data_IF_203970538618
#
_entry.id   IF_203970538618
#
_cell.length_a   1.000
_cell.length_b   1.000
_cell.length_c   1.000
_cell.angle_alpha   90.00
_cell.angle_beta   90.00
_cell.angle_gamma   90.00
#
_symmetry.space_group_name_H-M   'P 1'
#
loop_
_entity.id
_entity.type
_entity.pdbx_description
1 polymer ?
#
# COMPACT_ATOMS: atom_id res chain seq x y z
N UNK A 1 13.25 1.11 -11.42
CA UNK A 1 11.38 0.02 -11.67
C UNK A 1 11.24 0.68 -9.80
N UNK A 2 11.74 0.33 -8.68
CA UNK A 2 11.57 0.57 -7.63
C UNK A 2 13.15 1.29 -7.18
N UNK A 3 12.62 2.58 -6.37
CA UNK A 3 13.93 3.03 -5.25
C UNK A 3 13.54 2.63 -3.38
N UNK A 4 14.59 2.16 -2.70
CA UNK A 4 14.80 2.48 -1.28
C UNK A 4 15.68 3.70 -1.24
N UNK A 5 14.83 3.95 -0.22
CA UNK A 5 15.20 5.28 0.47
C UNK A 5 15.12 5.08 2.21
N UNK A 6 16.41 5.34 2.96
CA UNK A 6 16.08 5.97 4.50
C UNK A 6 15.62 6.80 4.83
N UNK A 7 13.53 7.01 5.67
CA UNK A 7 13.34 8.51 5.75
C UNK A 7 14.94 9.27 6.74
N UNK A 8 14.44 10.56 6.25
CA UNK A 8 15.11 11.26 7.03
C UNK A 8 15.00 11.74 8.88
N UNK A 9 15.94 11.42 9.35
CA UNK A 9 15.61 12.06 10.64
C UNK A 9 16.05 12.98 11.03
N UNK A 10 15.03 13.81 11.99
CA UNK A 10 15.26 15.21 12.38
C UNK A 10 15.08 16.09 11.97
N UNK A 11 14.08 16.19 10.54
CA UNK A 11 13.48 16.69 9.21
C UNK A 11 12.37 16.68 9.93
N UNK A 12 11.36 17.85 9.90
CA UNK A 12 9.52 17.45 9.18
C UNK A 12 9.60 17.86 8.06
N UNK A 13 8.98 17.11 7.09
CA UNK A 13 8.02 17.02 5.99
C UNK A 13 7.37 18.01 5.93
N UNK A 14 7.00 19.21 5.20
CA UNK A 14 5.48 19.80 5.38
C UNK A 14 4.78 19.15 4.28
N UNK A 15 3.54 19.72 4.02
CA UNK A 15 2.48 18.71 3.35
C UNK A 15 2.84 19.11 1.62
N UNK A 16 2.95 17.99 1.26
CA UNK A 16 3.54 17.45 -0.21
C UNK A 16 2.86 16.08 -0.57
N UNK A 17 2.88 16.20 -2.37
CA UNK A 17 2.00 15.00 -2.51
C UNK A 17 3.18 14.44 -3.40
N UNK A 18 3.36 13.30 -4.03
CA UNK A 18 4.10 12.81 -5.40
C UNK A 18 3.34 12.49 -6.35
N UNK A 19 4.43 11.67 -7.58
CA UNK A 19 3.56 11.50 -8.53
C UNK A 19 3.94 9.89 -8.54
N UNK A 20 3.80 9.24 -7.61
CA UNK A 20 4.59 7.76 -7.42
C UNK A 20 3.42 7.45 -6.58
N UNK A 21 3.70 5.97 -6.49
CA UNK A 21 2.98 4.95 -5.38
C UNK A 21 4.23 5.37 -4.30
N UNK A 22 4.25 4.97 -2.93
CA UNK A 22 5.18 5.39 -2.17
C UNK A 22 5.03 4.45 -1.16
N UNK A 23 5.67 3.53 -0.63
CA UNK A 23 5.33 2.81 0.53
C UNK A 23 6.65 2.89 1.88
N UNK A 24 5.99 3.28 2.76
CA UNK A 24 6.26 3.61 4.13
C UNK A 24 6.67 2.56 5.06
N UNK A 25 7.68 1.60 5.17
CA UNK A 25 7.53 0.60 6.12
C UNK A 25 8.75 0.90 7.33
N UNK A 26 7.94 0.77 8.49
CA UNK A 26 8.36 1.05 9.85
C UNK A 26 9.94 -0.16 10.26
N UNK A 27 10.96 -0.20 10.32
CA UNK A 27 11.71 -0.41 10.71
C UNK A 27 12.09 -1.16 12.08
N UNK A 28 12.22 0.14 12.65
CA UNK A 28 12.34 0.64 14.26
C UNK A 28 11.50 1.84 14.65
N UNK A 29 10.77 1.71 15.98
CA UNK A 29 10.39 3.09 16.48
C UNK A 29 9.06 3.16 16.10
N UNK A 30 8.92 4.56 15.54
CA UNK A 30 7.52 5.36 14.74
C UNK A 30 7.66 6.36 14.14
N UNK A 31 7.12 6.32 13.64
CA UNK A 31 6.86 7.61 12.03
C UNK A 31 5.60 7.71 12.24
N UNK A 32 5.09 9.36 12.00
CA UNK A 32 4.11 9.92 12.49
C UNK A 32 3.69 10.71 11.26
N UNK A 33 2.77 10.43 10.32
CA UNK A 33 2.26 11.19 9.62
C UNK A 33 1.05 11.88 9.70
N UNK A 34 0.86 12.86 8.84
CA UNK A 34 -0.03 14.00 9.23
C UNK A 34 -1.07 13.63 7.73
N UNK A 35 -2.29 13.11 7.62
CA UNK A 35 -2.63 13.04 6.34
C UNK A 35 -4.44 13.18 6.74
N UNK A 36 -4.73 14.18 5.92
CA UNK A 36 -6.28 15.06 5.68
C UNK A 36 -6.43 15.28 7.02
N UNK A 37 -5.33 16.05 7.25
CA UNK A 37 -5.34 16.51 8.56
C UNK A 37 -5.07 16.15 10.26
N UNK A 38 -5.18 15.03 9.92
CA UNK A 38 -5.21 13.61 11.36
C UNK A 38 -3.60 12.97 11.16
N UNK A 39 -3.16 13.05 12.49
CA UNK A 39 -2.11 12.07 12.94
C UNK A 39 -2.52 10.88 12.85
N UNK A 40 -1.48 10.36 12.03
CA UNK A 40 -1.11 8.64 11.97
C UNK A 40 -0.25 8.35 12.20
N UNK A 41 0.01 7.45 13.21
CA UNK A 41 1.23 6.78 13.66
C UNK A 41 1.37 5.32 13.42
N UNK A 42 2.51 5.24 12.42
CA UNK A 42 3.31 3.83 12.31
C UNK A 42 3.94 3.17 13.03
N UNK A 43 4.07 1.84 13.71
CA UNK A 43 5.02 1.40 14.52
C UNK A 43 5.87 0.36 13.82
N UNK A 44 7.05 -0.01 14.67
CA UNK A 44 7.62 -1.06 13.43
C UNK A 44 6.76 -2.26 13.27
N UNK A 45 7.05 -2.21 12.35
CA UNK A 45 6.37 -3.64 11.40
C UNK A 45 5.28 -3.24 10.28
N UNK A 46 4.81 -2.05 10.41
CA UNK A 46 3.54 -1.14 10.17
C UNK A 46 4.08 -0.91 8.28
N UNK A 47 3.48 -1.22 7.54
CA UNK A 47 3.04 -0.98 6.08
C UNK A 47 2.31 0.62 6.11
N UNK A 48 2.54 1.29 5.26
CA UNK A 48 1.76 2.22 4.88
C UNK A 48 1.85 2.73 2.94
N UNK A 49 1.00 2.22 2.12
CA UNK A 49 1.11 2.71 1.22
C UNK A 49 0.61 4.04 0.89
N UNK A 50 0.78 4.97 0.06
CA UNK A 50 0.41 5.97 -0.41
C UNK A 50 0.25 6.00 -1.95
N UNK A 51 -0.76 6.45 -2.27
CA UNK A 51 -0.91 6.72 -4.23
C UNK A 51 -0.36 8.14 -4.48
N UNK A 52 -0.14 8.26 -5.63
CA UNK A 52 -0.32 9.77 -5.72
C UNK A 52 -1.26 11.25 -5.74
N UNK A 53 -2.36 10.87 -5.01
CA UNK A 53 -3.77 11.75 -4.76
C UNK A 53 -3.20 12.04 -3.30
N UNK A 54 -2.47 11.65 -2.41
CA UNK A 54 -2.49 11.35 -0.76
C UNK A 54 -1.78 12.80 -0.90
N UNK A 55 -2.68 13.94 0.04
CA UNK A 55 -0.98 14.58 0.41
C UNK A 55 -0.87 14.95 1.96
N UNK A 56 0.07 14.34 2.59
CA UNK A 56 0.20 14.28 3.49
C UNK A 56 1.94 15.69 4.00
N UNK A 57 1.84 15.32 5.30
CA UNK A 57 3.16 15.61 5.86
C UNK A 57 3.79 14.78 7.19
N UNK A 58 4.89 14.78 7.45
CA UNK A 58 5.51 13.73 8.22
C UNK A 58 6.08 14.77 9.42
N UNK A 59 5.98 14.35 10.69
CA UNK A 59 6.55 14.52 11.88
C UNK A 59 8.21 14.48 11.84
N UNK A 60 8.58 15.17 12.48
CA UNK A 60 10.34 14.87 12.87
C UNK A 60 10.43 13.25 13.90
N UNK A 61 11.15 12.40 13.06
CA UNK A 61 11.28 11.22 13.67
C UNK A 61 12.57 11.59 14.67
N UNK A 62 12.98 10.41 15.08
CA UNK A 62 14.16 10.46 16.53
C UNK A 62 15.42 9.77 15.85
N UNK A 63 15.82 9.74 17.18
CA UNK A 63 17.20 8.50 16.53
C UNK A 63 16.71 7.21 16.70
N UNK A 64 15.39 6.92 17.61
CA UNK A 64 15.59 5.24 17.52
C UNK A 64 14.80 4.76 16.28
N UNK A 65 14.34 5.83 15.47
CA UNK A 65 13.42 5.59 14.61
C UNK A 65 13.73 5.40 13.02
N UNK A 66 13.23 4.36 12.43
CA UNK A 66 14.17 3.70 11.13
C UNK A 66 13.27 3.25 10.56
N UNK A 67 12.42 4.78 9.45
CA UNK A 67 11.41 4.37 8.27
C UNK A 67 12.18 3.85 7.23
N UNK A 68 11.38 3.31 6.13
CA UNK A 68 12.13 3.12 4.72
C UNK A 68 11.41 3.42 3.81
N UNK A 69 11.13 4.15 3.02
CA UNK A 69 10.48 4.41 1.88
C UNK A 69 10.93 3.57 0.34
N UNK A 70 9.71 2.99 -0.34
CA UNK A 70 9.74 2.44 -1.02
C UNK A 70 9.17 3.21 -2.35
N UNK A 71 10.14 3.67 -3.04
CA UNK A 71 9.11 4.40 -4.41
C UNK A 71 9.16 3.32 -5.66
N UNK A 72 7.60 3.47 -5.64
CA UNK A 72 7.67 2.68 -7.08
C UNK A 72 7.24 2.96 -8.39
N UNK A 73 7.41 3.40 -9.54
CA UNK A 73 7.17 3.36 -11.11
C UNK A 73 5.84 2.56 -11.16
N UNK A 74 4.89 2.65 -12.51
CA UNK A 74 3.69 2.11 -12.65
C UNK A 74 4.21 0.74 -13.12
N UNK A 75 5.60 0.57 -13.71
CA UNK A 75 6.02 -0.44 -14.57
C UNK A 75 6.62 -1.63 -13.52
N UNK A 76 6.75 -0.86 -12.14
CA UNK A 76 6.96 -2.01 -11.28
C UNK A 76 6.17 -3.20 -10.68
N UNK A 77 4.99 -2.68 -10.95
CA UNK A 77 3.21 -3.48 -10.38
C UNK A 77 3.22 -4.45 -11.68
N UNK A 78 3.68 -4.68 -12.39
CA UNK A 78 3.18 -5.76 -13.77
C UNK A 78 3.04 -6.91 -12.80
N UNK A 79 3.99 -7.26 -12.32
CA UNK A 79 4.14 -8.60 -11.73
C UNK A 79 3.41 -9.20 -10.61
N UNK A 80 4.15 -7.95 -9.45
CA UNK A 80 3.07 -7.84 -8.54
C UNK A 80 1.58 -7.88 -8.59
N UNK A 81 1.15 -7.41 -9.63
CA UNK A 81 -0.82 -7.13 -10.43
C UNK A 81 -1.20 -8.70 -10.83
N UNK A 82 -0.04 -9.47 -11.76
CA UNK A 82 -0.06 -10.68 -12.08
C UNK A 82 -0.48 -11.77 -11.27
N UNK A 83 0.59 -11.42 -10.22
CA UNK A 83 0.71 -12.74 -8.69
C UNK A 83 -1.28 -12.07 -8.09
N UNK A 84 -1.59 -11.51 -8.22
CA UNK A 84 -3.00 -11.19 -7.36
C UNK A 84 -3.61 -11.97 -8.44
N UNK A 85 -4.79 -13.07 -8.08
CA UNK A 85 -5.85 -13.75 -8.93
C UNK A 85 -7.22 -13.23 -9.37
N UNK A 86 -7.45 -12.32 -8.58
CA UNK A 86 -8.65 -11.87 -8.38
C UNK A 86 -8.69 -10.29 -8.16
N UNK A 87 -9.94 -9.44 -8.32
CA UNK A 87 -10.33 -8.03 -8.04
C UNK A 87 -10.13 -8.10 -6.23
N UNK A 88 -9.27 -7.52 -6.04
CA UNK A 88 -9.12 -7.24 -4.54
C UNK A 88 -8.37 -5.94 -4.24
N UNK A 89 -8.54 -5.60 -2.70
CA UNK A 89 -8.21 -4.19 -2.10
C UNK A 89 -6.98 -3.47 -2.75
N UNK A 90 -5.64 -4.42 -2.52
CA UNK A 90 -4.36 -3.91 -3.02
C UNK A 90 -4.78 -3.99 -5.06
N UNK A 91 -4.67 -4.93 -5.24
CA UNK A 91 -5.08 -4.62 -6.94
C UNK A 91 -5.84 -3.25 -7.49
N UNK A 92 -6.82 -3.04 -6.85
CA UNK A 92 -7.85 -1.93 -6.74
C UNK A 92 -7.00 -0.35 -6.28
N UNK A 93 -6.40 -0.44 -5.31
CA UNK A 93 -5.43 0.96 -5.04
C UNK A 93 -4.61 1.37 -6.04
N UNK A 94 -3.87 -0.42 -6.24
CA UNK A 94 -2.36 -0.13 -7.56
C UNK A 94 -3.23 0.63 -8.80
N UNK A 95 -3.97 -0.36 -9.33
CA UNK A 95 -4.46 -0.02 -10.21
C UNK A 95 -5.16 1.35 -10.50
N UNK A 96 -6.01 2.13 -9.41
CA UNK A 96 -5.89 3.26 -9.01
C UNK A 96 -5.56 4.28 -8.80
N UNK A 97 -4.25 4.13 -8.58
CA UNK A 97 -3.05 4.89 -8.65
C UNK A 97 -2.94 5.66 -9.59
N UNK A 98 -2.94 4.61 -10.72
CA UNK A 98 -2.85 5.24 -12.59
C UNK A 98 -3.74 5.30 -13.08
N UNK A 99 -4.97 5.50 -12.59
CA UNK A 99 -6.49 6.34 -13.16
C UNK A 99 -6.46 7.48 -12.89
N UNK A 100 -6.62 8.35 -13.48
CA UNK A 100 -7.14 9.78 -13.54
C UNK A 100 -8.38 10.39 -12.37
N UNK A 101 -9.24 9.21 -12.26
CA UNK A 101 -9.96 9.19 -11.44
C UNK A 101 -10.38 8.10 -10.47
N UNK A 102 -10.56 7.84 -9.72
CA UNK A 102 -10.63 6.62 -8.76
C UNK A 102 -11.46 7.16 -7.72
N UNK A 103 -12.63 5.98 -7.70
CA UNK A 103 -12.95 6.23 -5.80
C UNK A 103 -12.25 5.39 -4.49
N UNK A 104 -11.14 4.89 -5.30
CA UNK A 104 -10.40 3.41 -4.41
C UNK A 104 -9.92 4.57 -2.79
N UNK A 105 -9.61 4.26 -2.01
CA UNK A 105 -8.87 4.61 -0.95
C UNK A 105 -7.38 5.27 -1.53
N UNK A 106 -6.93 6.97 -0.89
CA UNK A 106 -6.07 7.10 -1.33
C UNK A 106 -5.00 6.72 -0.22
N UNK A 107 -4.71 5.99 0.88
CA UNK A 107 -3.57 5.21 1.12
C UNK A 107 -4.23 3.92 1.96
N UNK A 108 -3.84 2.96 2.21
CA UNK A 108 -3.45 1.64 2.72
C UNK A 108 -2.99 1.54 4.07
N UNK A 109 -3.35 1.10 5.17
CA UNK A 109 -2.24 0.69 6.43
C UNK A 109 -2.19 -0.60 6.71
N UNK A 110 -1.76 -1.66 6.72
CA UNK A 110 -1.35 -2.68 7.59
C UNK A 110 -0.95 -2.51 8.87
N UNK A 111 -1.34 -2.90 9.74
CA UNK A 111 -0.66 -3.03 11.38
C UNK A 111 -0.52 -4.45 11.30
N UNK A 112 0.58 -4.68 11.02
CA UNK A 112 1.56 -5.94 11.12
C UNK A 112 2.32 -6.33 12.17
N UNK A 113 2.20 -6.33 13.40
CA UNK A 113 2.61 -6.59 14.28
C UNK A 113 3.28 -7.99 13.86
N UNK A 114 4.72 -8.56 14.32
CA UNK A 114 5.61 -9.41 14.36
C UNK A 114 4.90 -10.85 13.06
N UNK A 115 5.17 -10.18 11.92
CA UNK A 115 4.93 -11.07 10.61
C UNK A 115 6.06 -10.93 10.43
N UNK A 116 6.64 -12.12 10.33
CA UNK A 116 8.57 -12.47 9.99
C UNK A 116 8.61 -12.60 8.63
N UNK A 117 7.38 -13.68 8.01
CA UNK A 117 7.21 -13.50 6.77
C UNK A 117 7.36 -12.30 5.75
N UNK A 118 6.90 -11.61 6.07
CA UNK A 118 6.80 -9.93 5.30
C UNK A 118 8.01 -9.60 5.75
N UNK A 119 8.35 -9.26 7.33
CA UNK A 119 9.55 -8.55 7.47
C UNK A 119 10.70 -9.31 6.73
N UNK A 120 11.17 -10.42 6.75
CA UNK A 120 11.95 -11.13 5.76
C UNK A 120 12.25 -10.83 4.79
N UNK A 121 10.67 -10.51 3.68
CA UNK A 121 10.74 -10.12 2.12
C UNK A 121 11.16 -8.63 1.78
N UNK A 122 10.70 -7.82 3.31
CA UNK A 122 11.10 -6.59 3.03
C UNK A 122 12.64 -6.17 3.64
N UNK A 123 13.04 -6.56 4.55
CA UNK A 123 14.24 -6.24 4.64
C UNK A 123 15.57 -7.51 3.04
N UNK A 124 14.99 -8.32 2.27
CA UNK A 124 15.73 -8.67 1.34
C UNK A 124 15.22 -7.68 -0.26
N UNK A 125 14.47 -7.41 0.08
CA UNK A 125 14.44 -6.22 -0.71
C UNK A 125 14.87 -5.20 -0.42
N UNK A 126 15.21 -4.35 0.57
CA UNK A 126 16.00 -3.49 0.87
C UNK A 126 17.87 -3.94 0.81
N UNK A 127 17.97 -5.06 0.86
CA UNK A 127 19.00 -5.65 0.84
C UNK A 127 19.79 -5.71 -0.86
N UNK A 128 18.79 -6.07 -1.49
CA UNK A 128 18.70 -6.43 -2.97
C UNK A 128 19.30 -5.46 -3.55
N UNK A 129 18.75 -3.84 -2.81
CA UNK A 129 18.84 -2.30 -3.47
C UNK A 129 19.74 -1.72 -3.30
N UNK A 130 19.98 -2.49 -1.70
CA UNK A 130 21.87 -1.64 -1.22
C UNK A 130 22.90 -2.30 -1.69
N UNK A 131 22.54 -3.55 -1.72
CA UNK A 131 24.10 -4.13 -3.00
C UNK A 131 23.65 -4.34 -4.52
N UNK A 132 23.05 -3.81 -5.15
CA UNK A 132 22.91 -4.01 -6.51
C UNK A 132 22.70 -4.82 -6.92
N UNK A 133 22.35 -6.18 -6.52
CA UNK A 133 21.95 -7.81 -6.94
C UNK A 133 21.82 -7.85 -8.52
N UNK A 134 22.62 -8.79 -9.09
CA UNK A 134 22.33 -9.13 -10.11
C UNK A 134 20.31 -9.38 -10.09
N UNK A 135 19.68 -8.75 -11.36
CA UNK A 135 18.39 -8.97 -11.22
C UNK A 135 17.37 -8.21 -10.23
N UNK A 136 18.16 -7.50 -9.96
CA UNK A 136 17.35 -6.69 -8.40
C UNK A 136 15.67 -6.27 -8.70
N UNK A 137 15.48 -5.89 -9.85
CA UNK A 137 14.38 -5.20 -10.32
C UNK A 137 13.67 -6.72 -10.47
N UNK A 138 13.37 -7.67 -11.08
CA UNK A 138 12.87 -8.66 -10.45
C UNK A 138 12.90 -9.45 -9.13
N UNK A 139 13.90 -9.60 -8.69
CA UNK A 139 13.92 -10.01 -7.36
C UNK A 139 12.95 -9.09 -6.44
N UNK A 140 12.55 -7.91 -6.55
CA UNK A 140 11.93 -6.86 -5.71
C UNK A 140 10.89 -6.73 -6.22
N UNK A 141 10.00 -7.32 -8.03
CA UNK A 141 8.89 -7.30 -8.12
C UNK A 141 8.15 -8.45 -7.62
N UNK A 142 8.99 -10.01 -7.95
CA UNK A 142 7.80 -11.45 -7.23
C UNK A 142 8.31 -11.17 -5.59
N UNK A 143 8.98 -10.29 -4.67
CA UNK A 143 9.28 -10.43 -3.46
C UNK A 143 8.01 -9.34 -3.10
N UNK A 144 7.56 -8.15 -3.44
CA UNK A 144 6.80 -7.52 -3.25
C UNK A 144 5.44 -8.23 -3.96
N UNK A 145 5.13 -9.41 -4.94
CA UNK A 145 4.26 -9.54 -4.95
C UNK A 145 3.86 -10.50 -4.16
N UNK A 146 4.74 -11.63 -3.33
CA UNK A 146 4.46 -12.42 -2.45
C UNK A 146 3.93 -11.51 -1.01
N UNK A 147 4.85 -10.31 -0.72
CA UNK A 147 4.11 -9.13 0.25
C UNK A 147 3.08 -9.57 0.30
N UNK A 148 2.61 -8.79 -1.51
CA UNK A 148 0.88 -8.55 -1.29
C UNK A 148 -0.17 -9.90 -1.34
N UNK A 149 0.36 -10.60 -1.81
CA UNK A 149 -0.35 -12.11 -0.94
C UNK A 149 -0.44 -12.13 0.48
N UNK A 150 0.57 -12.33 0.62
CA UNK A 150 0.64 -12.02 2.05
C UNK A 150 -0.32 -11.31 2.97
N UNK A 151 -0.14 -10.24 2.45
CA UNK A 151 -1.37 -8.73 3.32
C UNK A 151 -2.73 -9.26 2.81
N UNK A 152 -2.97 -9.73 1.46
CA UNK A 152 -4.32 -10.26 1.57
C UNK A 152 -4.51 -11.03 2.71
N UNK A 153 -3.77 -12.06 3.50
CA UNK A 153 -4.15 -12.88 4.93
C UNK A 153 -4.59 -12.18 5.66
N UNK A 154 -4.25 -10.85 5.70
CA UNK A 154 -4.18 -9.80 7.30
C UNK A 154 -5.19 -8.89 6.87
N UNK A 155 -6.05 -9.03 6.17
CA UNK A 155 -7.04 -7.80 5.43
C UNK A 155 -7.77 -7.19 6.98
N UNK A 156 -8.01 -7.98 8.31
CA UNK A 156 -8.35 -7.63 9.44
C UNK A 156 -7.19 -6.49 10.28
N UNK A 157 -5.93 -6.61 9.75
CA UNK A 157 -4.87 -5.46 9.97
C UNK A 157 -4.84 -4.34 9.06
N UNK A 158 -6.14 -4.34 8.39
CA UNK A 158 -6.35 -2.71 7.27
C UNK A 158 -6.87 -2.04 8.13
N UNK A 159 -6.64 -0.70 7.50
CA UNK A 159 -6.98 0.50 8.00
C UNK A 159 -6.72 1.71 6.75
N UNK A 160 -7.94 2.30 5.98
CA UNK A 160 -7.56 3.17 5.62
C UNK A 160 -8.24 4.50 5.58
N UNK A 161 -8.36 5.23 4.78
CA UNK A 161 -8.88 6.88 4.66
C UNK A 161 -10.54 6.60 4.30
N UNK A 162 -11.41 6.22 4.94
CA UNK A 162 -12.32 6.09 4.48
C UNK A 162 -13.11 7.70 4.13
N UNK A 163 -13.47 8.22 3.29
CA UNK A 163 -14.71 8.38 3.45
C UNK A 163 -15.98 7.46 2.53
N UNK A 164 -15.33 6.32 2.75
CA UNK A 164 -16.32 4.76 2.29
C UNK A 164 -15.67 3.53 3.08
N UNK A 165 -16.11 3.43 4.48
CA UNK A 165 -15.39 2.00 4.90
C UNK A 165 -15.80 1.13 3.66
N UNK A 166 -14.92 -0.32 4.04
CA UNK A 166 -14.58 -1.39 2.43
C UNK A 166 -16.16 -2.05 2.59
N UNK A 167 -16.78 -1.83 3.69
CA UNK A 167 -18.22 -2.25 3.71
C UNK A 167 -18.98 -1.58 2.35
N UNK A 168 -18.75 -0.42 2.25
CA UNK A 168 -19.39 0.95 1.59
C UNK A 168 -18.91 0.92 0.12
N UNK A 169 -18.00 0.50 -0.03
CA UNK A 169 -16.86 -0.12 -1.36
C UNK A 169 -17.71 -1.02 -2.03
N UNK A 170 -17.76 -2.22 -1.18
CA UNK A 170 -18.46 -3.70 -1.65
C UNK A 170 -20.03 -3.30 -1.95
N UNK A 171 -20.84 -2.51 -0.99
CA UNK A 171 -22.12 -2.00 -1.11
C UNK A 171 -22.43 -1.28 -2.72
N UNK A 172 -21.19 -0.51 -2.66
CA UNK A 172 -20.97 0.82 -4.08
C UNK A 172 -20.78 -0.24 -5.56
N UNK A 173 -19.78 -1.20 -5.04
CA UNK A 173 -19.54 -2.16 -6.37
C UNK A 173 -20.73 -3.25 -6.69
N UNK A 174 -21.41 -3.59 -5.65
CA UNK A 174 -22.69 -4.22 -5.63
C UNK A 174 -23.96 -3.75 -6.20
N UNK A 175 -24.20 -2.48 -5.71
CA UNK A 175 -25.04 -1.64 -6.40
C UNK A 175 -24.95 -1.03 -8.01
N UNK A 176 -23.66 -0.74 -8.13
CA UNK A 176 -23.13 -0.70 -9.71
C UNK A 176 -23.57 -1.47 -10.17
N UNK A 177 -22.87 -2.73 -10.40
CA UNK A 177 -23.26 -4.22 -10.71
C UNK A 177 -25.01 -4.19 -10.78
N UNK A 178 -25.53 -4.31 -9.59
CA UNK A 178 -26.98 -4.22 -10.17
C UNK A 178 -27.61 -3.42 -10.47
N UNK A 179 -27.18 -2.09 -10.31
CA UNK A 179 -27.99 -1.16 -11.67
C UNK A 179 -27.52 -0.89 -12.92
N UNK A 180 -26.50 -1.99 -13.36
CA UNK A 180 -25.81 -1.89 -14.69
C UNK A 180 -26.26 -3.37 -15.42
N UNK A 181 -27.27 -4.41 -14.44
CA UNK A 181 -27.29 -5.11 -15.04
C UNK A 181 -28.89 -6.11 -13.96
N UNK A 182 -29.70 -5.30 -14.08
CA UNK A 182 -30.79 -5.32 -12.87
C UNK A 182 -31.83 -6.34 -13.41
N UNK A 183 -31.43 -6.79 -14.16
CA UNK A 183 -32.72 -8.27 -15.25
C UNK A 183 -31.93 -9.69 -14.57
N UNK A 184 -30.39 -9.54 -14.47
CA UNK A 184 -29.65 -10.58 -14.14
C UNK A 184 -29.09 -10.72 -12.79
N UNK A 185 -29.11 -9.81 -11.91
CA UNK A 185 -28.42 -9.34 -10.89
C UNK A 185 -29.11 -10.29 -10.19
N UNK A 186 -28.16 -11.87 -9.46
CA UNK A 186 -28.32 -12.62 -8.52
C UNK A 186 -27.14 -12.70 -7.66
N UNK A 187 -27.02 -12.85 -6.28
CA UNK A 187 -26.41 -12.84 -5.28
C UNK A 187 -25.49 -13.88 -5.24
N UNK A 188 -25.58 -15.07 -5.95
CA UNK A 188 -24.36 -15.82 -6.32
C UNK A 188 -23.25 -15.75 -7.14
N UNK A 189 -23.72 -14.65 -7.91
CA UNK A 189 -23.24 -13.84 -9.39
C UNK A 189 -21.53 -13.13 -8.53
N UNK A 190 -22.82 -11.88 -7.81
CA UNK A 190 -22.56 -10.81 -6.60
C UNK A 190 -20.93 -11.59 -5.67
N UNK A 191 -21.22 -12.67 -5.61
CA UNK A 191 -20.16 -13.25 -4.53
C UNK A 191 -19.73 -13.94 -5.34
N UNK A 192 -19.22 -14.27 -6.45
CA UNK A 192 -17.78 -14.35 -7.41
C UNK A 192 -17.55 -13.43 -8.15
N UNK A 193 -17.83 -12.49 -7.93
CA UNK A 193 -17.24 -11.26 -9.11
C UNK A 193 -16.75 -10.44 -8.11
#
# INVERSE_FOLDING_TARGET
LITVRRHSRFVEFPLHRHNYVEFMYVVQGEITHVIDGKELTLYKGDLLMLNQYVEHAIHRAEFEDIGINFIALPEFFEIPLGMLQEKNVLAEFIAGAFRQKSPVPHYLIFRLKENPQIENLMENMIESMLYEYMNEDVINQYSMGLVFLYLLNHLENLSHNSSMDYKETIVQSVLEYINSDCKNANLTKIAAD
#
